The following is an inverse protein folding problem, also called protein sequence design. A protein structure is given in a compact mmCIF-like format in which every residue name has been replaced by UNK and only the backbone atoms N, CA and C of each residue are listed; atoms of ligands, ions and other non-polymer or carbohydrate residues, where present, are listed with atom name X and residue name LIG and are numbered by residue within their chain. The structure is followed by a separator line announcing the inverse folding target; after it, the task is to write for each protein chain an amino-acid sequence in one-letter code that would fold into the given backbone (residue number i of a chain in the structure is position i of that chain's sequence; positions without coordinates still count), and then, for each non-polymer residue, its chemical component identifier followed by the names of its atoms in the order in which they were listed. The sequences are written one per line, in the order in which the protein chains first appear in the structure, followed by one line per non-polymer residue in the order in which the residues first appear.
data_IF_113491230735
#
_entry.id   IF_113491230735
#
_cell.length_a   1.000
_cell.length_b   1.000
_cell.length_c   1.000
_cell.angle_alpha   90.00
_cell.angle_beta   90.00
_cell.angle_gamma   90.00
#
_symmetry.space_group_name_H-M   'P 1'
#
loop_
_entity.id
_entity.type
_entity.pdbx_description
1 polymer ?
#
# COMPACT_ATOMS: atom_id res chain seq x y z
N UNK A 1 -13.69 17.78 3.76
CA UNK A 1 -12.59 16.75 3.39
C UNK A 1 -13.47 15.64 4.57
N UNK A 2 -14.56 14.71 4.17
CA UNK A 2 -15.43 14.28 5.48
C UNK A 2 -14.24 12.79 5.92
N UNK A 3 -15.07 12.64 6.81
CA UNK A 3 -13.80 11.24 7.99
C UNK A 3 -14.29 9.97 6.77
N UNK A 4 -14.76 9.92 5.89
CA UNK A 4 -15.44 8.43 4.71
C UNK A 4 -13.70 8.54 4.00
N UNK A 5 -12.96 9.87 3.57
CA UNK A 5 -12.13 9.71 2.72
C UNK A 5 -10.53 8.69 3.51
N UNK A 6 -10.90 8.73 4.68
CA UNK A 6 -9.35 8.22 5.23
C UNK A 6 -9.92 6.75 5.57
N UNK A 7 -11.06 6.51 5.35
CA UNK A 7 -11.70 4.55 5.78
C UNK A 7 -11.36 3.97 4.08
N UNK A 8 -11.35 5.18 3.39
CA UNK A 8 -11.51 4.50 2.17
C UNK A 8 -10.25 3.57 1.19
N UNK A 9 -9.37 3.69 1.81
CA UNK A 9 -7.84 3.57 1.43
C UNK A 9 -7.59 2.22 2.12
N UNK A 10 -7.88 1.61 3.57
CA UNK A 10 -7.64 0.53 3.60
C UNK A 10 -8.87 -0.28 3.58
N UNK A 11 -10.00 -0.27 3.44
CA UNK A 11 -11.38 -1.21 3.13
C UNK A 11 -10.74 -2.17 1.99
N UNK A 12 -10.50 -1.17 0.93
CA UNK A 12 -10.39 -2.66 -0.35
C UNK A 12 -9.18 -3.34 0.08
N UNK A 13 -8.82 -3.11 1.09
CA UNK A 13 -6.91 -4.37 1.14
C UNK A 13 -7.70 -5.41 2.23
N UNK A 14 -8.06 -4.59 3.00
CA UNK A 14 -9.13 -5.40 4.32
C UNK A 14 -10.14 -6.46 3.33
N UNK A 15 -10.38 -6.02 2.72
CA UNK A 15 -11.68 -6.78 1.98
C UNK A 15 -10.74 -8.15 1.03
N UNK A 16 -9.89 -7.35 0.73
CA UNK A 16 -9.23 -8.37 -0.52
C UNK A 16 -8.17 -9.42 0.32
N UNK A 17 -7.78 -9.27 1.67
CA UNK A 17 -6.91 -10.08 2.49
C UNK A 17 -7.67 -11.51 2.53
N UNK A 18 -9.10 -11.25 2.76
CA UNK A 18 -9.90 -12.56 3.23
C UNK A 18 -10.05 -13.39 2.34
N UNK A 19 -10.37 -12.87 0.80
CA UNK A 19 -10.00 -13.67 -0.24
C UNK A 19 -8.77 -14.73 -0.45
N UNK A 20 -7.53 -13.55 0.01
CA UNK A 20 -6.17 -14.60 -0.03
C UNK A 20 -6.35 -15.31 0.99
N UNK A 21 -6.55 -15.19 2.00
CA UNK A 21 -6.59 -16.34 3.04
C UNK A 21 -7.58 -17.54 2.65
N UNK A 22 -8.88 -17.34 2.38
CA UNK A 22 -9.44 -18.17 1.67
C UNK A 22 -8.74 -19.33 0.85
N UNK A 23 -7.81 -18.72 -0.21
CA UNK A 23 -7.40 -19.62 -0.94
C UNK A 23 -5.90 -20.03 -0.88
N UNK A 24 -5.74 -19.90 0.79
CA UNK A 24 -4.27 -20.34 1.31
C UNK A 24 -2.95 -19.45 0.82
N UNK A 25 -3.40 -18.05 0.33
CA UNK A 25 -2.51 -17.10 0.03
C UNK A 25 -1.54 -16.49 1.16
N UNK A 26 -0.35 -16.13 0.82
CA UNK A 26 0.39 -15.52 2.08
C UNK A 26 0.29 -13.96 1.34
N UNK A 27 -0.67 -13.25 2.34
CA UNK A 27 -0.37 -11.86 2.65
C UNK A 27 0.57 -11.05 3.16
N UNK A 28 1.55 -9.89 2.17
CA UNK A 28 2.47 -9.56 2.80
C UNK A 28 2.64 -7.86 2.95
N UNK A 29 2.24 -7.42 3.78
CA UNK A 29 1.98 -6.01 4.51
C UNK A 29 3.03 -5.28 4.50
N UNK A 30 3.86 -4.34 4.07
CA UNK A 30 4.40 -3.09 4.03
C UNK A 30 4.89 -2.63 5.54
N UNK A 31 3.91 -2.62 6.34
CA UNK A 31 3.87 -1.62 7.35
C UNK A 31 4.16 -0.92 7.08
N UNK A 32 4.90 0.08 8.75
CA UNK A 32 6.01 1.71 8.41
C UNK A 32 7.51 1.12 7.93
N UNK A 33 7.69 0.37 6.97
CA UNK A 33 9.44 0.11 6.63
C UNK A 33 9.51 1.48 5.47
N UNK A 34 8.71 1.84 5.19
CA UNK A 34 8.97 2.89 3.85
C UNK A 34 9.65 4.19 4.94
N UNK A 35 9.63 4.66 6.35
CA UNK A 35 10.50 5.02 6.96
C UNK A 35 9.81 6.75 7.25
N UNK A 36 10.21 7.64 7.27
CA UNK A 36 9.72 9.29 7.37
C UNK A 36 8.90 9.31 5.83
N UNK A 37 8.71 8.65 4.75
CA UNK A 37 8.17 8.86 3.79
C UNK A 37 6.85 9.05 4.17
N UNK A 38 6.48 8.32 4.90
CA UNK A 38 4.92 7.56 5.16
C UNK A 38 4.20 8.19 6.43
N UNK A 39 5.25 9.18 6.61
CA UNK A 39 4.69 10.40 7.78
C UNK A 39 4.91 11.34 7.43
N UNK A 40 5.31 11.63 6.59
CA UNK A 40 5.39 13.41 5.50
C UNK A 40 3.88 13.73 5.68
N UNK A 41 3.72 14.94 5.93
CA UNK A 41 2.33 15.56 5.93
C UNK A 41 2.48 16.68 4.95
N UNK A 42 2.95 17.13 4.21
CA UNK A 42 3.52 18.09 3.18
C UNK A 42 1.99 18.40 2.30
N UNK A 43 1.89 16.78 1.61
CA UNK A 43 1.35 16.49 0.43
C UNK A 43 -0.13 15.43 0.91
N UNK A 44 -1.08 15.68 0.19
CA UNK A 44 -2.06 14.58 -0.18
C UNK A 44 -1.55 13.61 -0.46
N UNK A 45 -1.26 12.48 0.10
CA UNK A 45 -0.80 11.34 -0.76
C UNK A 45 -1.76 9.82 0.28
N UNK A 46 -1.76 8.50 -0.91
CA UNK A 46 -2.40 7.55 -1.24
C UNK A 46 -1.24 7.10 -0.20
N UNK A 47 -1.63 5.65 0.33
CA UNK A 47 -1.30 4.20 0.82
C UNK A 47 -1.28 4.13 2.23
N UNK A 48 -1.00 2.99 2.87
CA UNK A 48 -0.76 3.18 4.10
C UNK A 48 -0.18 1.77 4.29
N UNK A 49 -0.02 0.97 6.31
CA UNK A 49 0.28 0.16 6.40
C UNK A 49 0.04 -1.34 5.63
N UNK A 50 -1.00 -1.37 4.90
CA UNK A 50 -1.75 -2.23 4.63
C UNK A 50 -0.86 -2.05 3.00
N UNK A 51 -0.70 -1.29 2.42
CA UNK A 51 0.37 -1.72 1.07
C UNK A 51 0.19 0.28 0.35
N UNK A 52 0.79 0.35 -0.96
CA UNK A 52 0.64 1.62 -2.05
C UNK A 52 -0.74 1.65 -1.92
N UNK A 53 -0.97 2.46 -2.33
CA UNK A 53 -2.04 3.56 -3.00
C UNK A 53 -2.09 5.11 -3.37
N UNK A 54 -2.93 5.50 -4.32
CA UNK A 54 -2.77 6.23 -4.86
C UNK A 54 -4.03 7.31 -4.93
N UNK A 55 -4.18 8.31 -4.57
CA UNK A 55 -5.29 9.21 -5.03
C UNK A 55 -6.05 9.65 -6.53
N UNK A 56 -6.99 9.48 -6.87
CA UNK A 56 -7.31 9.43 -8.32
C UNK A 56 -8.50 10.70 -8.71
N UNK A 57 -8.78 11.37 -7.79
CA UNK A 57 -9.82 12.22 -7.28
C UNK A 57 -10.61 11.87 -8.92
N UNK A 58 -10.79 13.01 -10.15
CA UNK A 58 -11.73 12.72 -11.22
C UNK A 58 -11.25 11.98 -12.17
N UNK A 59 -9.91 11.38 -11.95
CA UNK A 59 -9.23 11.03 -12.93
C UNK A 59 -8.11 11.46 -13.46
N UNK A 60 -8.25 12.88 -13.36
CA UNK A 60 -7.12 14.13 -13.87
C UNK A 60 -5.68 14.13 -12.91
N UNK A 61 -5.77 13.57 -12.01
CA UNK A 61 -4.90 13.49 -10.35
C UNK A 61 -4.09 12.42 -11.28
N UNK A 62 -2.63 12.58 -11.29
CA UNK A 62 -1.40 12.08 -11.56
C UNK A 62 -0.62 11.48 -9.98
N UNK A 63 -0.11 10.24 -10.08
CA UNK A 63 0.53 9.69 -8.76
C UNK A 63 1.79 10.85 -8.55
N UNK A 64 1.57 11.06 -7.12
CA UNK A 64 3.00 11.88 -6.58
C UNK A 64 3.95 11.01 -6.65
N UNK A 65 5.35 12.04 -6.60
CA UNK A 65 6.75 11.22 -6.59
C UNK A 65 6.67 10.65 -5.39
N UNK A 66 6.17 10.58 -4.50
CA UNK A 66 6.13 10.28 -2.91
C UNK A 66 5.28 8.32 -2.99
N UNK A 67 3.88 9.18 -3.53
CA UNK A 67 3.10 7.18 -3.82
C UNK A 67 3.78 6.29 -4.42
N UNK A 68 4.18 7.37 -5.96
CA UNK A 68 5.59 6.08 -6.51
C UNK A 68 6.53 5.69 -5.96
N UNK A 69 7.19 6.03 -5.24
CA UNK A 69 8.32 5.65 -4.62
C UNK A 69 7.94 4.38 -3.23
N UNK A 70 6.57 4.92 -3.01
CA UNK A 70 6.31 3.72 -1.81
C UNK A 70 5.41 2.72 -2.95
N UNK A 71 5.26 2.49 -4.33
CA UNK A 71 5.03 1.71 -4.29
C UNK A 71 6.01 0.45 -5.24
N UNK A 72 7.16 1.78 -5.38
CA UNK A 72 8.64 0.37 -5.82
C UNK A 72 8.92 -0.21 -4.43
N UNK A 73 9.27 0.70 -3.32
CA UNK A 73 9.73 0.02 -1.70
C UNK A 73 8.16 -1.15 -1.91
N UNK A 74 7.11 -1.39 -1.46
CA UNK A 74 6.31 -2.39 -1.96
C UNK A 74 6.67 -3.68 -2.82
N UNK A 75 7.23 -3.06 -3.94
CA UNK A 75 7.40 -3.94 -4.39
C UNK A 75 8.98 -4.83 -4.73
N UNK A 76 9.98 -4.25 -4.06
CA UNK A 76 10.97 -4.19 -3.85
C UNK A 76 11.20 -5.25 -2.72
N UNK A 77 9.92 -4.80 -1.67
CA UNK A 77 9.92 -5.52 -0.07
C UNK A 77 9.23 -7.02 -0.24
N UNK A 78 8.37 -7.23 -1.07
CA UNK A 78 7.85 -8.41 -1.57
C UNK A 78 8.55 -8.90 -2.76
N UNK A 79 9.00 -8.68 -3.20
CA UNK A 79 10.05 -9.68 -3.93
C UNK A 79 11.19 -10.42 -3.16
N UNK A 80 11.56 -9.46 -2.34
CA UNK A 80 12.69 -9.83 -0.85
C UNK A 80 11.82 -10.59 -0.22
N UNK A 81 10.73 -11.15 0.13
CA UNK A 81 9.75 -11.77 1.16
C UNK A 81 9.72 -13.25 0.00
N UNK A 82 9.33 -13.02 -1.19
CA UNK A 82 8.82 -14.26 -2.11
C UNK A 82 10.49 -14.50 -2.51
N UNK A 83 11.11 -14.21 -2.30
CA UNK A 83 13.01 -14.86 -2.61
C UNK A 83 13.30 -15.74 -1.39
N UNK A 84 13.09 -15.12 0.05
CA UNK A 84 13.42 -15.90 0.86
C UNK A 84 12.63 -17.20 1.24
N UNK A 85 11.24 -16.94 0.89
CA UNK A 85 10.30 -18.47 0.30
C UNK A 85 10.56 -19.30 -0.40
N UNK A 86 10.99 -19.08 -1.55
CA UNK A 86 11.30 -19.82 -2.92
C UNK A 86 12.98 -20.34 -2.29
N UNK A 87 13.53 -20.04 -1.60
CA UNK A 87 14.85 -20.69 -1.10
C UNK A 87 14.93 -21.48 0.05
N UNK A 88 13.35 -21.89 0.36
CA UNK A 88 13.03 -23.38 1.48
C UNK A 88 12.23 -24.29 0.87
#
# INVERSE_FOLDING_TARGET
MGLQSLLALDIPIWTAITQFAHHGMLFVPIGYTFGAGIFKMDSIRGGSSYGAGVFASDGTREASETELALKEHRGKYMAAVVKRLSLA
#
